data_IF_153917051494
#
_entry.id   IF_153917051494
#
_cell.length_a   1.000
_cell.length_b   1.000
_cell.length_c   1.000
_cell.angle_alpha   90.00
_cell.angle_beta   90.00
_cell.angle_gamma   90.00
#
_symmetry.space_group_name_H-M   'P 1'
#
loop_
_entity.id
_entity.type
_entity.pdbx_description
1 polymer ?
#
# COMPACT_ATOMS: atom_id res chain seq x y z
N UNK A 1 9.96 -19.67 21.49
CA UNK A 1 10.81 -18.69 21.08
C UNK A 1 10.49 -18.38 19.73
N UNK A 2 10.35 -17.47 19.42
CA UNK A 2 10.38 -16.78 18.11
C UNK A 2 11.72 -17.00 17.16
N UNK A 3 11.20 -17.58 16.38
CA UNK A 3 12.62 -17.67 15.52
C UNK A 3 13.21 -16.27 15.00
N UNK A 4 14.58 -15.85 15.02
CA UNK A 4 15.28 -15.00 14.75
C UNK A 4 14.63 -14.63 12.95
N UNK A 5 14.50 -13.12 13.46
CA UNK A 5 14.08 -12.27 11.77
C UNK A 5 15.38 -12.42 11.09
N UNK A 6 15.20 -13.09 9.59
CA UNK A 6 16.22 -13.63 8.92
C UNK A 6 15.69 -12.50 7.46
N UNK A 7 16.90 -11.58 7.40
CA UNK A 7 16.70 -10.82 6.85
C UNK A 7 17.61 -11.45 5.29
N UNK A 8 17.00 -11.80 4.01
CA UNK A 8 17.33 -12.49 3.02
C UNK A 8 16.74 -12.53 1.81
N UNK A 9 17.60 -12.59 0.47
CA UNK A 9 16.61 -12.55 -0.80
C UNK A 9 16.69 -14.07 -0.80
N UNK A 10 15.67 -14.36 -1.20
CA UNK A 10 15.46 -15.91 -1.50
C UNK A 10 14.65 -16.05 -2.66
N UNK A 11 14.66 -16.88 -3.75
CA UNK A 11 14.34 -17.20 -5.11
C UNK A 11 12.88 -17.50 -4.54
N UNK A 12 11.83 -16.69 -4.73
CA UNK A 12 10.38 -16.56 -4.65
C UNK A 12 9.97 -18.41 -5.15
N UNK A 13 10.72 -18.79 -6.94
CA UNK A 13 10.14 -20.16 -7.29
C UNK A 13 10.22 -21.31 -6.77
N UNK A 14 11.71 -21.11 -6.15
CA UNK A 14 12.71 -22.33 -5.36
C UNK A 14 12.65 -22.36 -4.15
N UNK A 15 12.37 -20.85 -3.53
CA UNK A 15 13.04 -21.33 -1.79
C UNK A 15 14.75 -20.68 -1.72
N UNK A 16 15.40 -20.90 -2.66
CA UNK A 16 16.73 -21.30 -2.58
C UNK A 16 17.62 -19.84 -2.10
N UNK A 17 18.26 -19.56 -0.95
CA UNK A 17 18.80 -18.62 -0.70
C UNK A 17 19.80 -17.79 -1.73
N UNK A 18 19.40 -16.70 -1.74
CA UNK A 18 20.37 -16.05 -3.20
C UNK A 18 21.46 -15.10 -1.76
N UNK A 19 21.22 -14.53 -1.04
CA UNK A 19 21.87 -13.46 -0.31
C UNK A 19 21.24 -13.44 0.86
N UNK A 20 22.14 -12.79 2.00
CA UNK A 20 21.92 -12.74 3.83
C UNK A 20 22.12 -11.32 3.64
N UNK A 21 21.97 -10.83 4.69
CA UNK A 21 21.99 -9.49 5.28
C UNK A 21 21.79 -9.76 6.93
N UNK A 22 22.74 -9.31 7.52
CA UNK A 22 22.47 -8.84 8.92
C UNK A 22 21.45 -8.24 9.41
N UNK A 23 21.04 -8.88 10.63
CA UNK A 23 20.10 -7.64 11.52
C UNK A 23 21.09 -7.33 12.16
N UNK A 24 20.30 -6.14 12.28
CA UNK A 24 21.06 -4.54 12.97
C UNK A 24 21.08 -5.21 14.40
N UNK A 25 21.87 -5.08 15.48
CA UNK A 25 22.23 -5.16 17.11
C UNK A 25 20.97 -3.80 16.96
N UNK A 26 20.92 -3.89 18.82
CA UNK A 26 19.75 -3.08 19.77
C UNK A 26 20.50 -1.48 19.29
N UNK A 27 22.27 -1.74 19.23
CA UNK A 27 23.07 -0.33 19.44
C UNK A 27 23.00 0.54 18.14
N UNK A 28 22.96 -0.58 17.11
CA UNK A 28 22.56 0.14 15.68
C UNK A 28 21.03 0.31 15.26
N UNK A 29 20.15 0.29 16.13
CA UNK A 29 19.32 0.59 15.52
C UNK A 29 18.70 1.87 16.46
N UNK A 30 19.20 2.03 17.65
CA UNK A 30 19.41 3.13 18.54
C UNK A 30 19.82 4.50 17.53
N UNK A 31 21.58 4.08 17.14
CA UNK A 31 22.25 4.94 15.92
C UNK A 31 21.02 5.81 15.15
N UNK A 32 20.55 4.46 14.40
CA UNK A 32 19.83 5.34 13.44
C UNK A 32 18.41 6.08 13.86
N UNK A 33 18.24 6.02 14.89
CA UNK A 33 17.33 6.99 15.79
C UNK A 33 17.80 7.72 15.97
N UNK A 34 19.17 7.74 16.64
CA UNK A 34 19.73 9.28 16.73
C UNK A 34 20.21 10.08 15.61
N UNK A 35 20.66 9.26 14.79
CA UNK A 35 21.16 9.58 13.20
C UNK A 35 20.03 10.60 12.59
N UNK A 36 18.57 10.17 12.78
CA UNK A 36 17.45 10.78 12.22
C UNK A 36 16.97 11.68 12.84
N UNK A 37 17.30 11.61 14.33
CA UNK A 37 16.83 12.74 15.37
C UNK A 37 17.90 14.07 15.38
N UNK A 38 18.74 13.76 15.05
CA UNK A 38 20.02 14.49 14.62
C UNK A 38 19.80 15.26 13.30
N UNK A 39 19.70 14.93 12.19
CA UNK A 39 19.26 14.95 10.73
C UNK A 39 18.02 15.97 10.74
N UNK A 40 16.80 15.54 11.84
CA UNK A 40 16.21 16.14 11.62
C UNK A 40 16.00 17.76 12.33
N UNK A 41 17.78 17.86 13.28
CA UNK A 41 17.12 19.29 14.37
C UNK A 41 18.45 20.20 13.35
N UNK A 42 19.32 19.24 12.55
CA UNK A 42 20.29 19.90 11.77
C UNK A 42 20.08 20.47 9.99
N UNK A 43 19.04 19.60 9.49
CA UNK A 43 18.56 19.81 8.38
C UNK A 43 17.32 19.58 8.68
N UNK A 44 16.44 18.98 9.13
CA UNK A 44 14.73 19.06 8.68
C UNK A 44 14.55 20.24 9.31
N UNK A 45 14.09 20.97 10.56
CA UNK A 45 13.77 22.37 10.40
C UNK A 45 14.41 23.62 10.23
N UNK A 46 15.98 23.24 9.34
CA UNK A 46 16.64 24.70 8.55
C UNK A 46 16.80 24.79 7.16
N UNK A 47 16.42 23.59 6.59
CA UNK A 47 16.39 23.25 5.12
C UNK A 47 14.87 24.11 4.63
N UNK A 48 15.53 24.53 3.86
CA UNK A 48 13.63 25.55 3.11
C UNK A 48 13.26 24.13 2.26
N UNK A 49 12.04 24.72 1.62
CA UNK A 49 10.87 23.26 0.94
C UNK A 49 11.59 23.40 -0.05
N UNK A 50 12.02 24.06 -0.90
CA UNK A 50 12.71 24.30 -1.71
C UNK A 50 13.98 23.39 -2.02
N UNK A 51 15.05 23.65 -1.37
CA UNK A 51 16.48 22.31 -1.35
C UNK A 51 15.67 21.14 -1.04
N UNK A 52 14.70 20.93 -0.11
CA UNK A 52 13.89 19.67 -0.39
C UNK A 52 13.33 19.06 -1.66
N UNK A 53 12.81 20.00 -2.57
CA UNK A 53 11.93 19.83 -3.15
C UNK A 53 13.19 19.17 -4.72
N UNK A 54 14.15 19.85 -4.54
CA UNK A 54 15.72 19.34 -5.23
C UNK A 54 15.56 18.14 -4.87
N UNK A 55 16.55 17.59 -3.70
CA UNK A 55 16.81 16.59 -3.35
C UNK A 55 15.82 15.01 -3.71
N UNK A 56 14.45 15.51 -3.66
CA UNK A 56 13.63 14.53 -3.99
C UNK A 56 13.34 14.26 -5.35
N UNK A 57 13.46 15.77 -6.11
CA UNK A 57 13.81 15.55 -8.11
C UNK A 57 14.92 14.89 -8.23
N UNK A 58 16.14 14.66 -7.81
CA UNK A 58 17.30 14.05 -7.55
C UNK A 58 17.02 12.10 -7.66
N UNK A 59 16.50 12.48 -6.40
CA UNK A 59 15.70 11.10 -5.75
C UNK A 59 14.88 10.45 -7.08
N UNK A 60 14.00 11.13 -7.69
CA UNK A 60 13.24 10.81 -9.31
C UNK A 60 14.38 10.31 -9.94
N UNK A 61 14.71 10.72 -10.20
CA UNK A 61 16.22 10.64 -11.67
C UNK A 61 16.80 9.73 -11.44
N UNK A 62 17.25 9.47 -10.48
CA UNK A 62 17.85 8.01 -9.83
C UNK A 62 17.61 6.93 -9.94
N UNK A 63 16.28 7.44 -9.65
CA UNK A 63 15.70 5.76 -9.89
C UNK A 63 14.92 5.63 -11.33
N UNK A 64 14.85 6.23 -12.09
CA UNK A 64 14.60 5.95 -13.74
C UNK A 64 16.41 5.54 -13.61
N UNK A 65 17.08 6.30 -13.38
CA UNK A 65 18.60 6.00 -13.86
C UNK A 65 18.78 4.39 -13.62
N UNK A 66 18.15 4.20 -12.23
CA UNK A 66 18.52 2.36 -11.96
C UNK A 66 17.32 2.00 -12.07
N UNK A 67 16.18 1.78 -12.41
CA UNK A 67 15.07 1.44 -12.80
C UNK A 67 15.12 0.17 -13.42
N UNK A 68 16.06 -0.51 -13.97
CA UNK A 68 16.47 -1.97 -13.93
C UNK A 68 17.07 -2.55 -13.45
N UNK A 69 18.03 -2.43 -12.48
CA UNK A 69 18.92 -2.52 -11.25
C UNK A 69 17.93 -2.78 -9.75
N UNK A 70 16.88 -2.01 -9.82
CA UNK A 70 15.57 -1.88 -8.58
C UNK A 70 14.73 -2.83 -9.66
N UNK A 71 14.45 -2.79 -10.31
CA UNK A 71 13.48 -4.00 -10.89
C UNK A 71 13.56 -5.43 -10.84
N UNK A 72 15.15 -5.64 -10.97
CA UNK A 72 15.97 -6.90 -10.93
C UNK A 72 16.13 -7.50 -9.58
N UNK A 73 16.13 -6.26 -8.93
CA UNK A 73 16.09 -6.73 -7.16
C UNK A 73 14.74 -7.30 -6.28
N UNK A 74 13.58 -6.47 -7.22
CA UNK A 74 12.20 -6.16 -6.87
C UNK A 74 11.58 -8.37 -7.63
N UNK A 75 11.84 -8.18 -8.86
CA UNK A 75 12.07 -10.07 -8.88
C UNK A 75 12.84 -10.51 -8.67
N UNK A 76 13.72 -10.27 -8.07
CA UNK A 76 14.51 -11.61 -7.47
C UNK A 76 14.07 -11.69 -5.52
N UNK A 77 13.09 -10.84 -5.01
CA UNK A 77 13.10 -10.98 -3.65
C UNK A 77 11.50 -11.62 -3.63
N UNK A 78 10.61 -10.63 -4.69
CA UNK A 78 9.36 -11.37 -4.44
C UNK A 78 8.75 -11.92 -5.89
N UNK A 79 9.35 -12.02 -6.68
CA UNK A 79 8.64 -13.11 -7.69
C UNK A 79 8.18 -12.19 -9.00
N UNK A 80 8.01 -10.42 -8.69
CA UNK A 80 7.17 -9.81 -10.22
C UNK A 80 7.67 -9.61 -11.13
N UNK A 81 7.26 -9.56 -12.09
CA UNK A 81 7.51 -10.30 -13.59
C UNK A 81 8.44 -8.84 -14.25
N UNK A 82 9.80 -8.80 -14.59
CA UNK A 82 10.46 -7.71 -14.70
C UNK A 82 9.60 -6.10 -15.46
N UNK A 83 8.74 -6.47 -16.02
CA UNK A 83 8.36 -5.43 -16.53
C UNK A 83 7.25 -4.23 -15.87
N UNK A 84 6.71 -5.34 -15.02
CA UNK A 84 5.81 -4.77 -13.59
C UNK A 84 7.06 -4.20 -12.28
N UNK A 85 7.44 -4.94 -12.38
CA UNK A 85 8.89 -4.37 -11.28
C UNK A 85 9.47 -3.46 -12.16
N UNK A 86 9.68 -2.66 -13.35
CA UNK A 86 9.95 -1.82 -13.50
C UNK A 86 9.08 -0.46 -14.00
N UNK A 87 7.45 -0.72 -13.88
CA UNK A 87 6.51 -0.27 -14.04
C UNK A 87 6.61 0.16 -12.69
N UNK A 88 6.59 -0.07 -11.91
CA UNK A 88 6.45 0.25 -9.87
C UNK A 88 7.52 1.15 -9.79
N UNK A 89 9.07 1.03 -10.38
CA UNK A 89 9.90 1.97 -9.80
C UNK A 89 9.88 3.56 -10.51
N UNK A 90 9.07 3.10 -11.93
CA UNK A 90 9.45 4.27 -12.67
C UNK A 90 7.91 4.87 -12.13
N UNK A 91 6.64 4.65 -11.21
CA UNK A 91 5.87 4.97 -10.69
C UNK A 91 6.37 5.71 -9.48
N UNK A 92 7.12 5.42 -9.27
CA UNK A 92 7.74 5.97 -7.56
C UNK A 92 8.88 6.49 -8.09
N UNK A 93 9.63 6.93 -8.85
CA UNK A 93 9.72 8.61 -9.38
C UNK A 93 9.07 9.39 -9.21
N UNK A 94 8.10 8.94 -10.33
CA UNK A 94 6.53 9.77 -10.83
C UNK A 94 6.05 10.38 -9.25
N UNK A 95 6.12 9.66 -8.01
CA UNK A 95 5.38 10.27 -6.54
C UNK A 95 6.99 11.01 -6.07
N UNK A 96 8.04 10.94 -6.22
CA UNK A 96 8.68 11.58 -5.92
C UNK A 96 9.04 12.82 -6.70
N UNK A 97 8.94 13.33 -7.97
CA UNK A 97 8.88 14.55 -8.59
C UNK A 97 7.42 15.18 -8.50
N UNK A 98 6.40 13.95 -8.27
CA UNK A 98 5.35 15.16 -7.96
C UNK A 98 4.85 16.13 -6.40
N UNK A 99 5.77 15.07 -5.35
CA UNK A 99 5.82 16.40 -4.08
C UNK A 99 7.38 17.28 -4.19
N UNK A 100 8.48 16.95 -5.35
CA UNK A 100 9.07 18.10 -5.11
C UNK A 100 8.61 19.35 -6.14
N UNK A 101 7.91 19.12 -6.99
CA UNK A 101 7.11 20.54 -7.84
C UNK A 101 6.18 20.74 -7.18
N UNK A 102 5.46 19.86 -6.08
CA UNK A 102 4.16 20.55 -5.42
C UNK A 102 4.42 21.04 -3.95
N UNK A 103 5.71 20.84 -3.45
CA UNK A 103 5.17 20.57 -1.44
C UNK A 103 5.23 22.17 -1.50
N UNK A 104 5.93 23.18 -2.02
CA UNK A 104 5.58 24.99 -1.51
C UNK A 104 4.30 24.73 -1.55
N UNK A 105 3.65 24.80 -2.29
CA UNK A 105 2.33 25.02 -2.00
C UNK A 105 1.43 24.04 -1.42
N UNK A 106 2.01 22.81 -0.98
CA UNK A 106 0.86 22.20 -0.11
C UNK A 106 1.25 22.46 1.15
N UNK A 107 2.29 23.19 1.44
CA UNK A 107 3.42 23.59 2.41
C UNK A 107 3.06 24.82 2.83
N UNK A 108 2.37 25.64 2.12
CA UNK A 108 1.97 27.21 2.34
C UNK A 108 1.34 27.27 3.30
N UNK A 109 1.73 28.72 3.85
CA UNK A 109 1.31 29.10 5.31
C UNK A 109 -0.64 29.41 4.51
N UNK A 110 -1.60 28.77 5.89
CA UNK A 110 -3.09 28.74 5.75
C UNK A 110 -3.81 30.11 6.21
N UNK A 111 -3.91 31.19 5.75
CA UNK A 111 -3.96 32.68 6.61
C UNK A 111 -5.48 32.22 6.61
N UNK A 112 -6.11 32.66 8.24
CA UNK A 112 -7.36 32.90 8.67
C UNK A 112 -7.91 34.37 9.32
N UNK A 113 -9.52 33.72 8.56
CA UNK A 113 -10.03 34.94 8.85
C UNK A 113 -10.62 35.28 10.21
N UNK A 114 -10.12 36.15 10.76
CA UNK A 114 -10.53 36.71 12.11
C UNK A 114 -12.44 37.27 11.76
N UNK A 115 -12.76 36.55 12.73
CA UNK A 115 -14.30 36.77 13.06
C UNK A 115 -14.40 38.06 14.33
N UNK A 116 -13.47 38.21 14.39
CA UNK A 116 -13.04 39.27 15.66
C UNK A 116 -11.95 39.71 16.44
N UNK A 117 -11.70 40.19 16.56
CA UNK A 117 -10.51 41.02 17.34
C UNK A 117 -9.12 41.49 16.11
N UNK A 118 -8.36 42.13 16.68
CA UNK A 118 -6.99 43.13 15.55
C UNK A 118 -6.14 41.81 15.31
N UNK A 119 -5.59 42.31 14.44
CA UNK A 119 -4.11 41.51 13.74
C UNK A 119 -4.49 40.39 13.02
N UNK A 120 -3.52 39.43 12.61
CA UNK A 120 -3.52 38.54 11.76
C UNK A 120 -3.54 36.81 12.45
N UNK A 121 -3.92 35.82 12.07
CA UNK A 121 -3.86 34.85 11.96
C UNK A 121 -3.22 33.56 10.84
N UNK A 122 -3.00 32.61 11.34
CA UNK A 122 -2.14 31.37 10.30
C UNK A 122 -1.94 30.48 10.79
N UNK A 123 -2.29 28.62 10.01
CA UNK A 123 -2.04 28.04 10.28
C UNK A 123 -0.34 27.63 9.47
N UNK A 124 0.78 27.39 10.11
CA UNK A 124 1.36 26.88 9.45
C UNK A 124 2.32 25.45 9.56
N UNK A 125 2.79 24.97 8.45
CA UNK A 125 2.56 23.60 8.38
C UNK A 125 3.92 23.17 8.35
N UNK A 126 4.54 22.51 9.57
CA UNK A 126 6.21 21.82 9.67
C UNK A 126 6.20 20.57 9.89
N UNK A 127 7.50 20.06 9.95
CA UNK A 127 8.06 18.77 10.53
C UNK A 127 7.58 18.39 11.57
N UNK A 128 7.19 17.25 12.19
CA UNK A 128 7.23 16.94 13.75
C UNK A 128 8.36 16.53 14.01
N UNK A 129 9.33 15.65 13.49
CA UNK A 129 10.28 14.79 13.46
C UNK A 129 11.19 14.17 13.11
N UNK A 130 11.60 12.98 13.80
CA UNK A 130 11.78 11.44 12.94
C UNK A 130 10.73 10.70 13.12
N UNK A 131 10.47 9.76 11.88
CA UNK A 131 9.55 8.75 11.93
C UNK A 131 9.91 7.22 11.29
N UNK A 132 8.95 6.23 11.95
CA UNK A 132 9.72 4.69 11.56
C UNK A 132 8.50 4.49 10.42
N UNK A 133 9.00 4.33 9.03
CA UNK A 133 7.93 3.28 8.21
C UNK A 133 8.57 1.80 8.44
N UNK A 134 7.46 1.26 8.60
CA UNK A 134 7.11 -0.21 8.56
C UNK A 134 6.56 -0.59 7.15
N UNK A 135 7.31 -1.21 5.98
CA UNK A 135 7.04 -1.19 4.47
C UNK A 135 6.90 -2.88 4.27
N UNK A 136 6.05 -3.45 3.51
CA UNK A 136 5.39 -4.65 3.09
C UNK A 136 6.87 -5.12 1.70
N UNK A 137 6.85 -6.11 1.19
CA UNK A 137 7.18 -6.71 0.24
C UNK A 137 6.58 -6.92 -1.40
N UNK A 138 5.25 -6.40 -0.97
CA UNK A 138 4.18 -6.67 -2.65
C UNK A 138 4.51 -5.99 -3.42
N UNK A 139 4.86 -4.29 -2.98
CA UNK A 139 5.50 -3.44 -3.92
C UNK A 139 6.30 -2.48 -2.98
N UNK A 140 7.49 -3.43 -3.06
CA UNK A 140 8.94 -2.43 -2.33
C UNK A 140 9.47 -1.54 -2.86
N UNK A 141 9.73 -0.90 -3.45
CA UNK A 141 9.78 0.50 -3.86
C UNK A 141 8.73 1.66 -3.81
N UNK A 142 8.09 1.25 -4.33
CA UNK A 142 6.43 1.94 -4.25
C UNK A 142 5.69 2.58 -2.99
N UNK A 143 5.91 1.88 -2.22
CA UNK A 143 5.53 1.61 -0.62
C UNK A 143 6.29 2.79 0.01
N UNK A 144 7.12 2.62 0.11
CA UNK A 144 8.59 3.52 0.18
C UNK A 144 8.18 4.87 -0.14
N UNK A 145 7.79 5.01 -1.66
CA UNK A 145 8.05 6.37 -2.33
C UNK A 145 6.36 6.77 -1.74
N UNK A 146 5.90 6.28 -1.35
CA UNK A 146 4.70 6.69 -0.67
C UNK A 146 4.62 7.54 0.84
N UNK A 147 5.40 6.73 1.76
CA UNK A 147 5.80 7.32 2.64
C UNK A 147 6.94 8.68 3.05
N UNK A 148 8.08 8.01 2.12
CA UNK A 148 8.90 8.85 2.11
C UNK A 148 8.58 10.42 1.67
N UNK A 149 8.61 10.41 0.43
CA UNK A 149 8.28 11.84 -0.68
C UNK A 149 7.44 12.89 0.37
N UNK A 150 6.63 12.94 0.92
CA UNK A 150 5.66 13.34 1.51
C UNK A 150 6.24 13.86 2.61
N UNK A 151 6.93 12.83 3.62
CA UNK A 151 7.58 13.41 5.19
C UNK A 151 8.81 14.24 4.73
N UNK A 152 9.30 13.52 3.27
CA UNK A 152 11.33 14.98 3.31
C UNK A 152 10.96 15.59 3.10
N UNK A 153 9.99 15.60 1.60
CA UNK A 153 9.29 17.08 1.43
C UNK A 153 8.82 18.15 2.83
N UNK A 154 8.41 17.17 3.57
CA UNK A 154 7.97 18.78 5.10
C UNK A 154 9.49 18.55 5.81
N UNK A 155 10.60 17.67 5.75
CA UNK A 155 11.45 18.28 6.28
C UNK A 155 11.26 17.16 7.66
N UNK A 156 10.43 15.72 7.70
CA UNK A 156 10.84 14.65 8.62
C UNK A 156 11.86 14.06 8.11
N UNK A 157 12.68 13.05 8.92
CA UNK A 157 13.72 12.29 9.29
C UNK A 157 12.82 10.96 9.13
N UNK A 158 13.39 10.16 8.50
CA UNK A 158 12.99 8.38 8.21
C UNK A 158 13.92 7.54 8.67
N UNK A 159 13.94 6.46 9.40
CA UNK A 159 14.14 5.56 10.02
C UNK A 159 13.08 4.17 9.37
N UNK A 160 13.77 3.89 8.58
CA UNK A 160 12.72 3.15 7.55
C UNK A 160 13.54 1.24 8.01
N UNK A 161 12.16 0.40 8.17
CA UNK A 161 12.27 -0.66 8.50
C UNK A 161 11.24 -1.91 7.61
N UNK A 162 12.05 -2.48 6.62
CA UNK A 162 11.37 -2.92 5.38
C UNK A 162 11.31 -5.06 5.59
N UNK A 163 10.16 -5.25 4.75
CA UNK A 163 10.01 -6.48 4.78
C UNK A 163 11.41 -6.98 5.02
N UNK A 164 11.40 -8.62 5.62
CA UNK A 164 12.95 -9.28 5.80
C UNK A 164 13.11 -9.84 4.53
N UNK A 165 11.97 -9.88 3.63
CA UNK A 165 12.42 -10.71 2.40
C UNK A 165 12.99 -9.75 1.10
N UNK A 166 13.03 -8.28 1.61
CA UNK A 166 13.51 -7.20 0.46
C UNK A 166 14.20 -6.27 0.43
N UNK A 167 15.79 -7.28 1.49
CA UNK A 167 16.88 -6.55 2.52
C UNK A 167 17.67 -5.80 1.18
N UNK A 168 17.55 -6.25 -0.56
CA UNK A 168 18.29 -5.42 -1.29
C UNK A 168 17.74 -4.31 -1.98
N UNK A 169 16.46 -4.59 -2.13
CA UNK A 169 15.40 -3.28 -2.75
C UNK A 169 15.84 -1.95 -1.26
N UNK A 170 15.86 -2.51 -0.16
CA UNK A 170 15.70 -1.32 1.14
C UNK A 170 17.11 -0.78 1.03
N UNK A 171 18.34 -1.40 0.63
CA UNK A 171 19.69 -0.97 0.13
C UNK A 171 19.99 -0.37 -0.70
N UNK A 172 19.15 -0.56 -1.58
CA UNK A 172 19.72 0.39 -2.89
C UNK A 172 18.84 1.77 -3.14
N UNK A 173 17.16 1.50 -2.47
CA UNK A 173 16.67 2.96 -2.20
C UNK A 173 17.89 3.76 -0.76
N UNK A 174 17.95 3.81 0.19
CA UNK A 174 19.02 4.23 0.64
C UNK A 174 20.33 4.37 0.32
N UNK A 175 20.65 4.03 -1.00
CA UNK A 175 22.09 4.32 -1.24
C UNK A 175 21.28 5.42 -2.29
N UNK A 176 20.39 5.35 -3.16
CA UNK A 176 19.72 6.64 -4.11
C UNK A 176 19.45 7.74 -2.85
N UNK A 177 18.96 7.94 -1.92
CA UNK A 177 19.06 8.99 -0.75
C UNK A 177 20.16 9.54 -1.10
N UNK A 178 21.38 9.21 -0.24
CA UNK A 178 22.29 9.19 0.21
C UNK A 178 22.91 9.64 -1.38
N UNK A 179 22.80 9.22 -2.34
CA UNK A 179 23.42 9.23 -4.06
C UNK A 179 22.81 10.84 -4.67
N UNK A 180 21.53 11.16 -4.39
CA UNK A 180 20.80 12.50 -4.18
C UNK A 180 21.13 13.39 -3.30
N UNK A 181 22.37 12.90 -2.30
CA UNK A 181 22.52 14.41 -1.34
C UNK A 181 21.62 14.95 0.02
N UNK A 182 21.00 14.00 0.17
CA UNK A 182 20.39 13.56 1.45
C UNK A 182 21.35 13.67 2.56
N UNK A 183 20.89 14.61 3.78
CA UNK A 183 22.25 14.03 4.65
C UNK A 183 21.98 12.98 5.03
N UNK A 184 23.23 12.38 6.09
CA UNK A 184 23.41 11.44 7.11
C UNK A 184 22.21 12.06 8.16
N UNK A 185 21.53 10.13 8.16
CA UNK A 185 20.26 10.42 9.56
C UNK A 185 19.19 11.06 8.60
N UNK A 186 18.64 11.68 7.21
CA UNK A 186 17.64 11.97 6.68
C UNK A 186 16.63 10.79 6.29
N UNK A 187 16.74 9.93 6.05
CA UNK A 187 16.80 8.73 5.55
C UNK A 187 17.63 7.25 6.19
N UNK A 188 17.49 6.64 6.70
CA UNK A 188 18.06 5.31 7.65
C UNK A 188 17.10 4.04 7.38
N UNK A 189 18.16 3.21 6.19
CA UNK A 189 16.90 1.77 6.23
C UNK A 189 18.10 1.18 7.57
N UNK A 190 17.23 0.61 8.51
CA UNK A 190 17.56 -0.62 9.29
C UNK A 190 17.31 -2.27 9.19
N UNK A 191 17.38 -3.27 9.30
CA UNK A 191 17.61 -4.53 9.61
C UNK A 191 17.06 -4.93 10.98
N UNK A 192 16.23 -4.35 11.46
CA UNK A 192 15.04 -4.67 12.83
C UNK A 192 14.08 -5.61 13.14
N UNK A 193 14.08 -6.59 13.92
CA UNK A 193 13.61 -7.42 14.31
C UNK A 193 12.34 -6.07 14.70
N UNK A 194 11.27 -7.17 15.12
CA UNK A 194 9.66 -6.90 15.29
C UNK A 194 10.08 -6.08 16.93
N UNK A 195 10.74 -7.19 18.00
CA UNK A 195 10.86 -6.43 19.09
C UNK A 195 11.61 -5.16 18.95
N UNK A 196 13.03 -5.15 18.41
CA UNK A 196 13.63 -3.48 18.23
C UNK A 196 13.00 -2.65 17.34
N UNK A 197 11.67 -3.00 16.64
CA UNK A 197 10.53 -2.02 16.38
C UNK A 197 9.67 -1.16 17.04
N UNK A 198 9.28 -2.44 17.85
CA UNK A 198 8.49 -1.72 19.31
C UNK A 198 8.82 -1.25 20.30
N UNK A 199 10.28 -1.35 20.54
CA UNK A 199 11.07 -0.75 21.37
C UNK A 199 11.41 1.37 20.53
N UNK A 200 11.52 0.94 19.28
CA UNK A 200 11.87 2.27 18.53
C UNK A 200 10.63 3.49 18.57
N UNK A 201 9.24 2.36 18.16
CA UNK A 201 8.11 3.16 18.60
C UNK A 201 7.93 3.84 19.81
N UNK A 202 8.58 3.40 20.91
CA UNK A 202 8.28 3.63 22.14
C UNK A 202 9.51 4.85 22.40
N UNK A 203 10.32 4.93 21.41
CA UNK A 203 11.80 5.87 21.78
C UNK A 203 11.15 7.07 21.77
N UNK A 204 11.00 8.43 22.68
CA UNK A 204 10.75 9.60 22.46
C UNK A 204 11.24 10.90 21.56
N UNK A 205 12.05 10.04 20.50
CA UNK A 205 12.95 10.96 19.93
C UNK A 205 12.41 10.43 18.39
N UNK A 206 11.39 9.85 18.54
CA UNK A 206 10.28 8.87 16.76
C UNK A 206 9.26 9.50 17.34
N UNK A 207 8.71 10.09 16.55
CA UNK A 207 7.71 11.11 16.54
C UNK A 207 5.98 10.61 15.60
N UNK A 208 6.47 9.50 15.15
CA UNK A 208 5.48 9.06 14.34
C UNK A 208 5.68 7.70 13.63
N UNK A 209 4.89 6.73 13.42
CA UNK A 209 4.89 5.15 12.61
C UNK A 209 3.96 5.00 11.48
N UNK A 210 4.38 5.00 10.32
CA UNK A 210 3.48 4.61 9.05
C UNK A 210 3.88 2.88 8.93
N UNK A 211 2.74 2.50 8.71
CA UNK A 211 2.88 0.82 8.73
C UNK A 211 1.89 0.24 7.49
N UNK A 212 2.32 -0.13 6.46
CA UNK A 212 1.71 -0.75 5.45
C UNK A 212 1.80 -2.34 5.61
N UNK A 213 0.92 -2.90 5.48
CA UNK A 213 1.03 -4.40 5.29
C UNK A 213 -0.31 -5.33 5.87
N UNK A 214 -0.11 -6.43 7.38
CA UNK A 214 -1.39 -6.96 7.42
C UNK A 214 -1.83 -6.08 8.94
N UNK A 215 -3.01 -6.95 8.87
CA UNK A 215 -3.99 -5.86 10.13
C UNK A 215 -3.86 -6.39 10.89
N UNK A 216 -3.07 -7.65 11.44
CA UNK A 216 -2.37 -7.82 12.31
C UNK A 216 -0.96 -6.98 13.14
N UNK A 217 -0.33 -7.23 11.73
CA UNK A 217 1.10 -5.80 11.88
C UNK A 217 0.28 -4.51 12.52
N UNK A 218 -0.52 -4.47 11.87
CA UNK A 218 -1.20 -2.82 12.12
C UNK A 218 -1.66 -2.74 13.60
N UNK A 219 -2.72 -4.09 14.37
CA UNK A 219 -3.26 -3.58 15.16
C UNK A 219 -1.85 -3.73 16.49
N UNK A 220 -0.94 -4.24 16.57
CA UNK A 220 -0.15 -4.54 17.44
C UNK A 220 0.95 -2.82 16.87
N UNK A 221 0.96 -2.62 15.75
CA UNK A 221 1.73 -1.26 15.75
C UNK A 221 0.81 0.26 16.12
N UNK A 222 -0.22 0.05 16.25
CA UNK A 222 -1.17 1.12 16.60
C UNK A 222 -1.52 1.05 18.08
N UNK A 223 -1.36 -0.71 18.48
CA UNK A 223 -1.40 -0.23 20.07
C UNK A 223 -0.10 0.08 20.73
N UNK A 224 0.98 0.06 20.43
CA UNK A 224 2.30 0.44 20.91
C UNK A 224 2.22 1.87 20.91
N UNK A 225 1.89 2.76 19.21
CA UNK A 225 1.44 3.77 19.26
C UNK A 225 0.92 4.65 20.02
N UNK A 226 -0.52 3.96 20.32
CA UNK A 226 -1.30 4.28 21.06
C UNK A 226 -0.56 4.24 22.48
N UNK A 227 -0.25 3.52 23.36
CA UNK A 227 0.59 3.90 24.50
C UNK A 227 1.45 4.74 24.85
N UNK A 228 2.12 4.97 23.61
CA UNK A 228 3.12 6.15 23.36
C UNK A 228 2.44 8.13 23.39
N UNK A 229 1.01 7.56 22.69
CA UNK A 229 0.82 8.63 22.01
C UNK A 229 1.38 9.52 20.69
N UNK A 230 1.40 8.10 20.13
CA UNK A 230 2.26 8.82 18.66
C UNK A 230 1.16 8.53 17.56
N UNK A 231 1.40 9.49 16.69
CA UNK A 231 0.08 9.36 15.58
C UNK A 231 0.87 8.12 14.70
N UNK A 232 -0.32 7.40 14.19
CA UNK A 232 0.23 6.27 13.17
C UNK A 232 -0.60 6.47 11.78
N UNK A 233 -0.60 5.74 10.54
CA UNK A 233 -1.27 6.09 9.47
C UNK A 233 -1.03 4.29 9.28
N UNK A 234 -1.84 3.41 8.93
CA UNK A 234 -1.91 2.29 8.69
C UNK A 234 -2.23 2.19 7.34
N UNK A 235 -1.74 1.34 6.55
CA UNK A 235 -2.19 1.07 5.10
C UNK A 235 -2.50 -0.77 5.23
N UNK A 236 -3.29 -1.35 5.04
CA UNK A 236 -3.80 -2.61 5.54
C UNK A 236 -3.97 -3.34 4.99
N UNK A 237 -4.71 -4.54 4.71
CA UNK A 237 -5.48 -5.63 3.94
C UNK A 237 -6.37 -4.92 3.20
N UNK A 238 -7.34 -5.61 2.11
CA UNK A 238 -8.42 -4.70 1.88
C UNK A 238 -9.13 -6.52 0.96
N UNK A 239 -10.77 -6.12 0.81
CA UNK A 239 -10.98 -7.35 0.03
C UNK A 239 -11.71 -6.34 -1.41
N UNK A 240 -11.47 -5.95 -1.67
CA UNK A 240 -12.37 -4.76 -2.98
C UNK A 240 -13.16 -5.01 -3.36
N UNK A 241 -14.38 -4.72 -3.77
CA UNK A 241 -15.50 -5.08 -4.44
C UNK A 241 -15.32 -4.51 -5.73
N UNK A 242 -15.69 -5.39 -6.76
CA UNK A 242 -15.80 -4.80 -8.46
C UNK A 242 -17.58 -5.35 -8.76
N UNK A 243 -17.98 -3.85 -8.59
CA UNK A 243 -19.57 -4.33 -8.51
C UNK A 243 -20.13 -3.50 -10.17
N UNK A 244 -20.46 -4.90 -10.35
CA UNK A 244 -21.09 -4.61 -11.93
C UNK A 244 -22.36 -4.78 -12.17
N UNK A 245 -23.15 -3.51 -12.61
CA UNK A 245 -24.56 -3.08 -12.59
C UNK A 245 -24.93 -3.14 -14.04
N UNK A 246 -24.14 -2.30 -14.86
CA UNK A 246 -24.52 -2.37 -16.25
C UNK A 246 -23.14 -2.29 -17.35
N UNK A 247 -23.17 -2.70 -18.58
CA UNK A 247 -22.51 -2.44 -19.68
C UNK A 247 -23.02 -2.72 -20.51
N UNK A 248 -22.28 -1.77 -21.73
CA UNK A 248 -22.26 -1.85 -23.19
C UNK A 248 -21.68 -3.20 -23.79
N UNK A 249 -20.29 -3.42 -23.26
CA UNK A 249 -19.01 -4.66 -23.46
C UNK A 249 -18.85 -5.33 -22.16
N UNK A 250 -19.77 -6.23 -22.33
CA UNK A 250 -19.51 -7.73 -21.23
C UNK A 250 -18.15 -7.87 -21.32
N UNK A 251 -17.49 -8.01 -22.60
CA UNK A 251 -16.12 -8.44 -22.60
C UNK A 251 -14.50 -7.21 -21.79
N UNK A 252 -15.28 -6.35 -22.37
CA UNK A 252 -14.52 -5.12 -21.55
C UNK A 252 -14.66 -5.19 -20.13
N UNK A 253 -16.04 -5.46 -19.52
CA UNK A 253 -15.82 -5.61 -18.17
C UNK A 253 -15.49 -6.78 -17.75
N UNK A 254 -15.24 -7.80 -18.53
CA UNK A 254 -14.70 -9.20 -17.86
C UNK A 254 -13.00 -8.87 -18.15
N UNK A 255 -12.06 -8.31 -18.81
CA UNK A 255 -11.20 -7.98 -19.18
C UNK A 255 -10.72 -6.97 -18.09
N UNK A 256 -11.28 -5.94 -17.49
CA UNK A 256 -11.55 -5.19 -16.41
C UNK A 256 -11.07 -6.32 -15.26
N UNK A 257 -12.25 -6.65 -14.94
CA UNK A 257 -12.04 -7.63 -14.06
C UNK A 257 -10.81 -8.94 -13.67
N UNK A 258 -10.20 -9.00 -14.73
CA UNK A 258 -9.36 -10.34 -14.51
C UNK A 258 -7.86 -9.30 -14.47
N UNK A 259 -7.96 -7.77 -15.10
CA UNK A 259 -7.13 -7.02 -14.77
C UNK A 259 -6.77 -6.74 -13.21
N UNK A 260 -7.88 -6.27 -12.52
CA UNK A 260 -8.33 -6.03 -11.26
C UNK A 260 -7.82 -6.99 -10.25
N UNK A 261 -8.24 -8.49 -10.54
CA UNK A 261 -8.04 -9.34 -9.79
C UNK A 261 -6.00 -10.23 -9.83
N UNK A 262 -5.78 -9.89 -11.14
CA UNK A 262 -4.28 -10.88 -11.73
C UNK A 262 -3.23 -9.55 -11.39
N UNK A 263 -3.22 -8.52 -11.35
CA UNK A 263 -2.38 -7.21 -11.00
C UNK A 263 -1.01 -7.95 -9.82
N UNK A 264 0.14 -7.54 -10.46
CA UNK A 264 1.37 -8.36 -9.48
C UNK A 264 0.74 -10.01 -9.12
N UNK A 265 -0.14 -11.36 -9.72
CA UNK A 265 -0.72 -12.22 -9.06
C UNK A 265 -1.29 -11.88 -7.89
N UNK A 266 -2.57 -10.96 -8.12
CA UNK A 266 -3.43 -10.75 -6.95
C UNK A 266 -2.74 -10.66 -5.76
N UNK A 267 -1.36 -10.22 -5.53
CA UNK A 267 -0.61 -9.89 -4.11
C UNK A 267 -0.44 -7.94 -4.34
N UNK A 268 -2.12 -7.78 -4.65
CA UNK A 268 -2.28 -6.36 -3.98
C UNK A 268 -3.19 -6.22 -3.17
N UNK A 269 -3.43 -5.17 -1.99
CA UNK A 269 -4.30 -4.73 -1.14
C UNK A 269 -5.51 -4.41 -1.66
N UNK A 270 -5.29 -3.63 -2.78
CA UNK A 270 -6.49 -2.66 -3.55
C UNK A 270 -6.69 -3.80 -4.82
N UNK A 271 -6.23 -4.74 -5.16
CA UNK A 271 -6.87 -5.79 -6.04
C UNK A 271 -8.18 -6.35 -5.87
N UNK A 272 -9.21 -6.39 -6.65
CA UNK A 272 -10.36 -7.00 -7.02
C UNK A 272 -10.62 -8.79 -6.49
N UNK A 273 -11.08 -8.46 -5.14
CA UNK A 273 -11.55 -9.94 -4.52
C UNK A 273 -12.69 -10.36 -4.52
N UNK A 274 -13.58 -9.20 -4.89
CA UNK A 274 -15.22 -9.67 -4.43
C UNK A 274 -15.84 -8.78 -5.77
N UNK A 275 -15.96 -10.03 -6.84
CA UNK A 275 -16.83 -9.67 -8.05
C UNK A 275 -18.19 -9.68 -8.07
N UNK A 276 -18.82 -8.81 -7.58
CA UNK A 276 -20.40 -8.30 -7.30
C UNK A 276 -20.97 -7.76 -7.97
N UNK A 277 -22.20 -8.81 -8.94
CA UNK A 277 -22.54 -8.77 -10.35
C UNK A 277 -24.33 -9.35 -10.34
N UNK A 278 -24.73 -7.67 -10.63
CA UNK A 278 -26.45 -7.99 -10.93
C UNK A 278 -26.64 -9.22 -11.66
N UNK A 279 -28.11 -9.77 -11.26
CA UNK A 279 -28.41 -10.85 -12.10
C UNK A 279 -28.61 -11.33 -13.38
N UNK A 280 -28.78 -10.11 -13.85
CA UNK A 280 -29.14 -10.29 -15.51
C UNK A 280 -27.93 -10.40 -16.22
N UNK A 281 -26.87 -9.86 -15.41
CA UNK A 281 -25.57 -10.14 -16.14
C UNK A 281 -24.36 -11.37 -15.60
N UNK A 282 -25.27 -11.68 -14.29
CA UNK A 282 -24.19 -12.64 -13.67
C UNK A 282 -23.77 -14.09 -14.38
N UNK A 283 -24.41 -14.41 -15.17
CA UNK A 283 -24.68 -16.20 -15.32
C UNK A 283 -23.39 -16.04 -16.93
N UNK A 284 -23.77 -15.01 -17.60
CA UNK A 284 -22.59 -14.78 -18.35
C UNK A 284 -21.55 -13.72 -18.08
N UNK A 285 -21.45 -13.27 -17.18
CA UNK A 285 -19.99 -12.77 -17.04
C UNK A 285 -19.32 -13.78 -15.88
N UNK A 286 -19.86 -14.33 -15.13
CA UNK A 286 -19.35 -15.66 -14.42
C UNK A 286 -18.42 -16.47 -15.20
N UNK A 287 -19.60 -16.84 -16.35
CA UNK A 287 -18.59 -17.59 -16.96
C UNK A 287 -17.79 -17.38 -18.50
N UNK A 288 -17.64 -16.39 -18.74
CA UNK A 288 -16.17 -15.41 -19.47
C UNK A 288 -14.96 -15.26 -18.17
N UNK A 289 -15.98 -14.58 -17.51
CA UNK A 289 -14.97 -14.44 -16.27
C UNK A 289 -14.19 -15.29 -15.83
N UNK A 290 -15.16 -16.18 -15.00
CA UNK A 290 -13.88 -17.57 -15.08
C UNK A 290 -13.08 -18.48 -16.65
N UNK A 291 -13.36 -18.57 -17.54
CA UNK A 291 -12.77 -18.49 -18.97
C UNK A 291 -11.48 -17.68 -18.88
N UNK A 292 -11.34 -16.56 -18.76
CA UNK A 292 -10.44 -15.36 -18.94
C UNK A 292 -9.42 -15.54 -17.74
N UNK A 293 -10.05 -15.83 -16.48
CA UNK A 293 -9.25 -16.25 -15.60
C UNK A 293 -8.16 -17.08 -15.51
N UNK A 294 -8.99 -18.42 -15.88
CA UNK A 294 -8.21 -19.60 -16.38
C UNK A 294 -7.41 -19.88 -17.28
N UNK A 295 -7.80 -18.85 -17.99
CA UNK A 295 -6.71 -18.53 -19.18
C UNK A 295 -5.09 -18.38 -18.90
N UNK A 296 -5.14 -17.39 -17.76
CA UNK A 296 -3.99 -17.37 -17.07
C UNK A 296 -3.35 -18.53 -16.38
N UNK A 297 -2.39 -19.25 -17.18
CA UNK A 297 -1.89 -20.24 -16.29
C UNK A 297 -0.54 -19.76 -15.13
N UNK A 298 -0.51 -18.72 -14.78
CA UNK A 298 0.06 -18.48 -13.54
C UNK A 298 1.64 -18.55 -13.51
N UNK A 299 2.06 -17.92 -14.46
CA UNK A 299 3.39 -17.78 -15.17
C UNK A 299 4.71 -17.33 -14.12
N UNK A 300 4.03 -16.44 -12.77
CA UNK A 300 4.63 -16.33 -12.17
C UNK A 300 4.71 -16.67 -10.99
N UNK A 301 5.42 -16.48 -10.02
CA UNK A 301 5.37 -17.24 -8.22
C UNK A 301 4.60 -16.24 -7.43
N UNK A 302 4.01 -16.99 -6.24
CA UNK A 302 3.45 -15.86 -5.24
C UNK A 302 4.97 -15.26 -4.49
N UNK A 303 5.21 -14.54 -3.96
CA UNK A 303 6.52 -14.35 -3.25
C UNK A 303 7.13 -15.38 -2.21
N UNK A 304 6.38 -16.44 -2.08
CA UNK A 304 7.00 -17.57 -1.05
C UNK A 304 6.05 -19.13 -1.38
N UNK A 305 6.87 -20.12 -1.21
CA UNK A 305 5.94 -21.26 -0.98
C UNK A 305 4.94 -21.07 0.47
N UNK A 306 5.25 -20.13 1.36
CA UNK A 306 4.51 -20.19 2.48
C UNK A 306 3.17 -19.30 1.92
N UNK A 307 3.61 -18.23 0.99
CA UNK A 307 2.35 -17.64 0.57
C UNK A 307 1.39 -18.17 0.12
N UNK A 308 1.79 -19.34 -0.99
CA UNK A 308 0.64 -19.92 -1.61
C UNK A 308 0.31 -21.25 -0.96
N UNK A 309 1.00 -21.66 0.41
CA UNK A 309 0.29 -22.71 1.18
C UNK A 309 -0.74 -21.95 1.67
N UNK A 310 -0.54 -20.57 2.42
CA UNK A 310 -1.21 -19.66 2.89
C UNK A 310 -2.71 -19.68 2.19
N UNK A 311 -2.90 -19.17 0.85
CA UNK A 311 -3.82 -19.15 0.45
C UNK A 311 -4.66 -20.42 -0.14
N UNK A 312 -3.83 -21.37 -0.21
CA UNK A 312 -4.37 -23.16 -0.48
C UNK A 312 -5.28 -23.28 1.03
N UNK A 313 -4.72 -23.10 2.02
CA UNK A 313 -5.55 -23.20 3.22
C UNK A 313 -6.95 -22.69 2.96
N UNK A 314 -7.29 -21.06 2.74
CA UNK A 314 -7.94 -20.69 2.70
C UNK A 314 -9.38 -20.92 1.81
N UNK A 315 -8.35 -21.71 0.28
CA UNK A 315 -8.96 -21.95 -0.79
C UNK A 315 -9.84 -23.25 -0.37
N UNK A 316 -8.92 -24.48 0.30
CA UNK A 316 -9.52 -25.50 0.79
C UNK A 316 -10.47 -25.53 1.98
N UNK A 317 -10.44 -24.21 2.55
CA UNK A 317 -11.24 -23.88 3.97
C UNK A 317 -12.67 -23.64 2.86
N UNK A 318 -12.54 -22.67 2.07
CA UNK A 318 -13.52 -22.39 1.30
C UNK A 318 -14.76 -23.17 0.97
N UNK A 319 -13.88 -24.58 0.44
CA UNK A 319 -14.61 -25.64 -0.92
C UNK A 319 -15.26 -26.58 0.26
N UNK A 320 -14.17 -26.86 1.41
CA UNK A 320 -15.07 -27.69 2.80
C UNK A 320 -16.08 -27.21 2.96
N UNK A 321 -16.58 -25.57 3.29
CA UNK A 321 -17.35 -24.78 3.97
C UNK A 321 -18.71 -24.92 2.69
N UNK A 322 -18.30 -25.53 1.64
CA UNK A 322 -19.26 -25.18 0.30
C UNK A 322 -19.52 -24.54 -0.79
N UNK A 323 -18.16 -23.64 -0.90
CA UNK A 323 -17.87 -22.90 -2.00
C UNK A 323 -17.28 -23.92 -3.29
N UNK A 324 -17.57 -23.64 -4.53
CA UNK A 324 -17.30 -24.17 -5.87
C UNK A 324 -16.29 -23.51 -6.24
N UNK A 325 -14.99 -24.57 -6.51
CA UNK A 325 -14.11 -23.87 -7.29
C UNK A 325 -13.73 -24.45 -8.34
N UNK A 326 -13.58 -22.93 -9.42
CA UNK A 326 -12.99 -23.56 -11.18
C UNK A 326 -11.80 -23.00 -10.89
N UNK A 327 -10.49 -23.78 -11.49
CA UNK A 327 -9.55 -23.68 -10.85
C UNK A 327 -8.76 -24.39 -12.40
N UNK A 328 -7.40 -23.25 -12.81
CA UNK A 328 -6.67 -23.36 -13.72
C UNK A 328 -5.71 -24.69 -13.98
N UNK A 329 -5.48 -25.27 -12.50
CA UNK A 329 -5.06 -26.68 -11.94
C UNK A 329 -4.17 -26.56 -10.68
N UNK A 330 -3.25 -27.49 -10.48
CA UNK A 330 -2.95 -27.72 -9.02
C UNK A 330 -1.46 -26.55 -8.81
N UNK A 331 -1.74 -26.15 -7.13
CA UNK A 331 -0.77 -25.79 -6.99
C UNK A 331 0.74 -26.54 -7.09
N UNK A 332 1.80 -25.47 -7.85
CA UNK A 332 3.65 -25.86 -7.69
C UNK A 332 4.15 -25.38 -7.03
N UNK A 333 4.50 -25.52 -5.29
CA UNK A 333 5.59 -24.77 -4.95
C UNK A 333 4.93 -23.70 -4.36
N UNK A 334 5.43 -22.62 -5.17
CA UNK A 334 4.72 -21.05 -5.13
C UNK A 334 4.05 -20.55 -6.26
N UNK A 335 4.19 -21.54 -7.36
CA UNK A 335 2.90 -21.10 -8.14
C UNK A 335 1.60 -21.89 -7.74
N UNK A 336 0.74 -20.64 -8.33
CA UNK A 336 -0.70 -20.75 -7.48
C UNK A 336 -1.68 -20.84 -8.74
N UNK A 337 -2.42 -21.43 -9.15
CA UNK A 337 -3.60 -21.43 -10.27
C UNK A 337 -4.19 -20.68 -10.13
N UNK A 338 -4.41 -19.47 -11.18
CA UNK A 338 -5.56 -18.75 -11.39
C UNK A 338 -7.33 -19.32 -10.74
N UNK A 339 -7.82 -18.96 -9.81
CA UNK A 339 -9.28 -19.97 -9.32
C UNK A 339 -10.23 -18.77 -9.19
N UNK A 340 -11.18 -19.61 -9.36
CA UNK A 340 -12.82 -18.91 -8.91
C UNK A 340 -13.56 -19.11 -8.11
N UNK A 341 -14.17 -18.75 -7.10
CA UNK A 341 -14.95 -19.38 -6.34
C UNK A 341 -16.49 -18.65 -6.18
N UNK A 342 -17.65 -19.60 -6.26
CA UNK A 342 -18.47 -19.22 -6.54
C UNK A 342 -19.45 -19.97 -5.31
N UNK A 343 -20.61 -19.63 -5.28
CA UNK A 343 -21.14 -20.27 -3.67
C UNK A 343 -20.60 -19.74 -2.57
N UNK A 344 -19.89 -18.89 -2.17
CA UNK A 344 -19.26 -18.27 -0.96
C UNK A 344 -20.37 -17.32 -0.26
N UNK A 345 -21.12 -17.82 0.61
CA UNK A 345 -22.21 -17.47 1.27
C UNK A 345 -21.57 -16.58 3.06
N UNK A 346 -22.01 -16.30 3.71
CA UNK A 346 -21.71 -15.28 4.58
C UNK A 346 -20.80 -16.01 5.71
N UNK A 347 -21.25 -17.68 5.95
CA UNK A 347 -21.08 -18.62 7.20
C UNK A 347 -19.81 -19.06 6.57
N UNK A 348 -19.62 -18.76 4.94
CA UNK A 348 -18.04 -19.27 4.78
C UNK A 348 -16.88 -18.66 4.98
N UNK A 349 -15.25 -19.49 5.53
CA UNK A 349 -14.52 -18.43 5.97
C UNK A 349 -13.95 -17.12 5.40
N UNK A 350 -14.25 -17.80 3.75
CA UNK A 350 -13.40 -17.12 2.53
C UNK A 350 -14.30 -15.48 2.79
N UNK A 351 -15.28 -15.59 3.05
CA UNK A 351 -16.66 -14.45 2.64
C UNK A 351 -15.86 -12.86 3.53
N UNK A 352 -15.39 -13.28 4.56
CA UNK A 352 -14.75 -12.36 5.40
C UNK A 352 -13.23 -12.19 5.23
N UNK A 353 -12.52 -13.15 4.85
CA UNK A 353 -10.67 -12.96 4.31
C UNK A 353 -10.36 -12.27 3.19
N UNK A 354 -9.07 -12.28 3.20
CA UNK A 354 -8.62 -11.05 2.06
C UNK A 354 -8.04 -12.65 1.80
N UNK A 355 -8.17 -12.95 0.25
CA UNK A 355 -7.56 -13.73 -0.83
C UNK A 355 -5.98 -12.85 -1.52
N UNK A 356 -5.11 -13.11 -0.63
CA UNK A 356 -3.89 -12.63 -1.18
C UNK A 356 -3.29 -13.21 -2.42
N UNK A 357 -3.46 -13.66 -3.24
CA UNK A 357 -3.34 -14.18 -4.67
C UNK A 357 -4.52 -14.14 -5.49
N UNK A 358 -4.03 -15.24 -6.96
CA UNK A 358 -4.88 -15.30 -8.05
C UNK A 358 -6.37 -15.78 -8.01
N UNK A 359 -6.79 -15.73 -6.81
CA UNK A 359 -8.49 -16.44 -6.83
C UNK A 359 -9.22 -14.92 -6.33
N UNK A 360 -10.79 -15.12 -7.16
CA UNK A 360 -11.69 -14.24 -7.21
C UNK A 360 -12.95 -15.27 -6.53
N UNK A 361 -13.91 -14.18 -5.74
CA UNK A 361 -15.15 -14.50 -5.48
C UNK A 361 -15.89 -14.02 -6.22
N UNK A 362 -17.03 -14.53 -6.45
CA UNK A 362 -18.17 -13.90 -7.39
C UNK A 362 -19.64 -14.25 -6.68
N UNK A 363 -20.15 -12.86 -6.68
CA UNK A 363 -21.13 -12.85 -6.19
C UNK A 363 -22.52 -12.27 -7.07
N UNK A 364 -23.62 -13.03 -6.58
CA UNK A 364 -24.95 -12.76 -7.47
C UNK A 364 -25.65 -11.44 -6.81
N UNK A 365 -25.70 -10.54 -7.06
CA UNK A 365 -26.65 -9.58 -6.44
C UNK A 365 -27.83 -9.74 -7.08
N UNK A 366 -28.99 -8.95 -6.29
CA UNK A 366 -30.80 -8.85 -7.04
C UNK A 366 -30.37 -7.71 -7.88
N UNK A 367 -30.09 -6.59 -7.21
CA UNK A 367 -30.78 -5.23 -7.75
C UNK A 367 -29.00 -4.44 -7.07
N UNK A 368 -29.41 -3.02 -7.59
CA UNK A 368 -28.04 -2.31 -6.54
C UNK A 368 -28.16 -2.10 -5.50
N UNK A 369 -29.44 -2.20 -4.92
CA UNK A 369 -29.29 -2.05 -3.24
C UNK A 369 -28.43 -3.47 -2.76
N UNK A 370 -28.77 -4.69 -3.09
CA UNK A 370 -28.38 -5.91 -2.64
C UNK A 370 -26.81 -5.95 -3.00
N UNK A 371 -26.37 -5.30 -4.34
CA UNK A 371 -25.01 -5.21 -4.76
C UNK A 371 -24.59 -4.46 -3.55
N UNK A 372 -24.65 -3.39 -3.64
CA UNK A 372 -24.36 -2.02 -2.20
C UNK A 372 -23.90 -3.10 -0.77
N UNK A 373 -25.26 -4.12 -0.26
CA UNK A 373 -24.93 -4.88 1.05
C UNK A 373 -24.18 -5.78 0.77
N UNK A 374 -23.81 -6.46 -0.43
CA UNK A 374 -22.65 -7.37 -0.42
C UNK A 374 -21.62 -6.65 -0.74
N UNK A 375 -21.00 -5.87 -1.13
CA UNK A 375 -20.08 -4.96 -1.42
C UNK A 375 -19.42 -4.00 -0.10
N UNK A 376 -20.47 -4.23 0.70
CA UNK A 376 -20.39 -3.58 2.22
C UNK A 376 -19.85 -4.39 3.14
N UNK A 377 -20.42 -6.04 2.91
CA UNK A 377 -20.63 -6.79 3.73
C UNK A 377 -19.26 -7.71 4.33
N UNK A 378 -18.31 -6.66 4.19
CA UNK A 378 -17.29 -7.09 4.63
C UNK A 378 -16.11 -6.52 5.76
N UNK A 379 -15.30 -6.91 6.18
CA UNK A 379 -14.46 -5.90 7.27
C UNK A 379 -13.32 -5.01 6.94
N UNK A 380 -13.08 -4.96 6.09
CA UNK A 380 -12.45 -4.20 4.61
C UNK A 380 -12.97 -3.12 4.04
N UNK A 381 -12.03 -1.66 3.87
CA UNK A 381 -12.67 -0.75 3.10
C UNK A 381 -11.60 -0.06 2.70
N UNK A 382 -10.98 -0.65 1.59
CA UNK A 382 -10.25 0.01 0.87
C UNK A 382 -10.01 1.12 -0.40
N UNK A 383 -10.43 -0.10 -0.99
CA UNK A 383 -11.08 0.48 -2.34
C UNK A 383 -11.95 -0.72 -3.06
N UNK A 384 -12.38 0.12 -4.42
CA UNK A 384 -13.56 -0.32 -4.88
C UNK A 384 -13.76 -0.31 -6.32
N UNK A 385 -14.27 -1.15 -7.31
CA UNK A 385 -14.86 -0.70 -8.56
C UNK A 385 -16.20 -0.62 -9.05
N UNK A 386 -16.73 0.23 -10.27
CA UNK A 386 -17.99 0.30 -10.02
C UNK A 386 -18.10 0.44 -11.75
N UNK A 387 -18.92 -0.31 -12.07
CA UNK A 387 -19.00 -0.25 -13.62
C UNK A 387 -20.76 0.07 -13.76
N UNK A 388 -21.37 1.07 -14.17
CA UNK A 388 -22.47 1.40 -15.07
C UNK A 388 -22.32 2.29 -16.20
N UNK A 389 -23.49 1.99 -17.03
CA UNK A 389 -23.75 3.16 -17.81
C UNK A 389 -24.83 4.29 -17.38
N UNK A 390 -25.08 4.60 -16.56
CA UNK A 390 -25.79 5.15 -15.73
C UNK A 390 -24.77 6.42 -15.21
N UNK A 391 -24.84 7.52 -15.14
CA UNK A 391 -23.67 8.39 -14.07
C UNK A 391 -24.79 8.83 -12.90
N UNK A 392 -25.85 8.80 -12.91
CA UNK A 392 -26.34 8.90 -11.77
C UNK A 392 -26.42 7.37 -10.52
N UNK A 393 -26.65 6.38 -11.09
CA UNK A 393 -25.76 4.72 -10.38
C UNK A 393 -24.58 5.20 -10.24
N UNK A 394 -23.66 5.54 -10.65
CA UNK A 394 -22.34 5.49 -11.07
C UNK A 394 -22.24 6.48 -9.32
N UNK A 395 -22.97 7.49 -9.08
CA UNK A 395 -22.60 8.55 -7.88
C UNK A 395 -23.26 7.62 -6.56
N UNK A 396 -24.22 7.39 -6.81
CA UNK A 396 -25.41 6.95 -5.61
C UNK A 396 -24.77 5.61 -5.26
N UNK A 397 -23.72 4.56 -5.84
CA UNK A 397 -23.35 3.37 -5.41
C UNK A 397 -22.06 4.01 -4.93
N UNK A 398 -21.25 5.01 -5.77
CA UNK A 398 -19.57 5.49 -5.20
C UNK A 398 -19.98 5.96 -3.88
N UNK A 399 -21.31 6.48 -3.48
CA UNK A 399 -21.50 7.12 -2.48
C UNK A 399 -21.93 6.55 -0.58
N UNK A 400 -22.52 4.96 -1.33
CA UNK A 400 -23.13 4.28 -0.38
C UNK A 400 -21.75 3.21 -0.19
N UNK A 401 -20.88 2.99 -1.27
CA UNK A 401 -19.84 2.31 -0.79
C UNK A 401 -18.86 2.57 0.29
N UNK A 402 -18.89 1.84 1.32
CA UNK A 402 -18.15 1.92 2.72
C UNK A 402 -16.42 1.89 2.35
N UNK A 403 -15.97 2.67 1.51
CA UNK A 403 -14.11 2.49 0.64
C UNK A 403 -13.61 3.62 0.91
N UNK A 404 -11.98 3.57 1.00
CA UNK A 404 -11.20 4.92 1.36
C UNK A 404 -11.08 5.68 -0.68
N UNK A 405 -11.60 4.15 -1.77
CA UNK A 405 -11.74 4.72 -2.96
C UNK A 405 -12.34 3.72 -3.81
N UNK A 406 -13.12 4.65 -4.53
CA UNK A 406 -14.20 4.34 -5.44
C UNK A 406 -13.39 4.72 -6.91
N UNK A 407 -13.38 3.99 -8.34
CA UNK A 407 -12.82 3.74 -9.60
C UNK A 407 -14.40 3.76 -10.31
N UNK A 408 -15.03 4.85 -11.05
CA UNK A 408 -16.09 4.83 -11.49
C UNK A 408 -15.51 3.81 -12.96
N UNK A 409 -16.29 2.76 -14.02
CA UNK A 409 -15.80 2.30 -15.40
C UNK A 409 -14.43 2.59 -15.69
N UNK A 410 -13.43 1.92 -14.55
CA UNK A 410 -12.03 1.53 -14.74
C UNK A 410 -11.11 1.04 -13.79
N UNK A 411 -10.19 0.33 -14.55
CA UNK A 411 -8.97 -0.23 -13.21
C UNK A 411 -8.12 0.44 -13.41
N UNK A 412 -6.66 0.55 -12.89
CA UNK A 412 -5.39 1.25 -13.05
C UNK A 412 -5.84 2.43 -12.87
N UNK A 413 -6.63 3.12 -12.55
CA UNK A 413 -7.02 4.47 -12.48
C UNK A 413 -6.53 4.95 -11.13
N UNK A 414 -5.23 4.79 -10.67
CA UNK A 414 -4.55 5.77 -9.59
C UNK A 414 -3.85 6.42 -10.07
N UNK A 415 -3.34 7.28 -9.16
CA UNK A 415 -2.26 8.77 -9.83
C UNK A 415 -1.66 8.83 -8.70
N UNK A 416 -0.77 9.61 -8.84
CA UNK A 416 0.58 10.17 -8.13
C UNK A 416 -0.27 11.45 -7.12
N UNK A 417 -1.38 11.57 -7.53
CA UNK A 417 -2.28 12.75 -7.34
C UNK A 417 -3.33 12.63 -6.50
N UNK A 418 -3.55 11.34 -6.83
CA UNK A 418 -5.26 10.76 -6.03
C UNK A 418 -4.75 10.11 -4.50
N UNK A 419 -5.25 10.37 -3.55
CA UNK A 419 -5.15 10.18 -2.19
C UNK A 419 -5.34 8.33 -2.31
N UNK A 420 -4.34 8.03 -1.59
CA UNK A 420 -4.55 6.41 -1.29
C UNK A 420 -4.84 6.32 0.04
N UNK A 421 -5.98 5.10 0.45
CA UNK A 421 -6.29 4.52 1.65
C UNK A 421 -7.64 3.97 1.84
N UNK A 422 -7.54 3.35 3.26
CA UNK A 422 -9.27 3.02 3.46
C UNK A 422 -9.46 3.49 4.58
N UNK A 423 -10.71 2.63 4.87
CA UNK A 423 -11.62 2.64 6.47
C UNK A 423 -11.51 1.24 6.63
N UNK A 424 -12.25 1.31 8.28
CA UNK A 424 -12.72 -0.31 8.63
C UNK A 424 -11.41 -0.86 8.87
N UNK A 425 -11.36 -2.18 8.84
CA UNK A 425 -10.03 -2.30 8.83
C UNK A 425 -9.22 -2.96 7.98
N UNK A 426 -9.16 -2.00 6.39
CA UNK A 426 -8.27 -1.57 5.81
C UNK A 426 -7.10 -0.52 6.83
N UNK A 427 -7.60 0.32 7.30
CA UNK A 427 -6.87 1.11 8.29
C UNK A 427 -7.16 2.48 8.01
N UNK A 428 -6.37 3.07 8.80
CA UNK A 428 -6.78 5.13 8.85
C UNK A 428 -5.55 5.91 8.37
N UNK A 429 -5.62 6.98 8.02
CA UNK A 429 -4.74 8.11 7.53
C UNK A 429 -5.04 8.24 6.02
N UNK A 430 -4.23 8.80 5.17
CA UNK A 430 -4.17 8.99 3.73
C UNK A 430 -2.65 8.89 3.08
N UNK A 431 -2.55 8.43 1.89
CA UNK A 431 -1.10 8.50 1.24
C UNK A 431 -1.36 9.17 -0.03
N UNK A 432 -0.56 9.61 -0.47
CA UNK A 432 -0.18 9.89 -1.98
C UNK A 432 -1.04 11.33 -1.80
N UNK A 433 -1.23 12.20 -3.26
CA UNK A 433 -1.79 13.33 -3.58
C UNK A 433 -1.53 14.65 -2.55
N UNK A 434 -2.51 15.76 -2.05
CA UNK A 434 -2.33 16.45 -1.27
C UNK A 434 -2.89 15.73 0.20
N UNK A 435 -3.28 14.81 0.52
CA UNK A 435 -3.94 14.43 1.51
C UNK A 435 -2.65 13.66 2.60
N UNK A 436 -1.35 12.81 1.49
CA UNK A 436 -0.69 12.13 2.08
C UNK A 436 0.84 13.29 2.63
N UNK A 437 0.77 14.20 2.31
CA UNK A 437 1.99 15.52 2.63
C UNK A 437 1.47 16.10 4.41
N UNK A 438 0.25 15.72 4.97
CA UNK A 438 -0.74 16.17 5.88
C UNK A 438 -1.02 14.97 7.12
N UNK A 439 -0.11 13.99 6.88
CA UNK A 439 -0.53 12.95 7.77
C UNK A 439 0.46 13.62 8.67
N UNK A 440 1.37 13.64 8.60
CA UNK A 440 3.06 13.98 9.42
C UNK A 440 2.89 15.03 9.82
N UNK A 441 2.25 15.99 10.14
CA UNK A 441 2.46 18.19 9.71
C UNK A 441 2.24 18.19 11.48
N UNK A 442 3.45 18.88 11.54
CA UNK A 442 2.44 19.94 12.23
C UNK A 442 1.87 21.13 11.98
N UNK A 443 0.32 21.04 12.15
CA UNK A 443 -0.31 22.46 11.84
C UNK A 443 0.21 23.46 12.97
N UNK A 444 0.63 24.50 12.97
CA UNK A 444 0.93 25.31 14.37
C UNK A 444 -0.28 26.46 13.88
N UNK A 445 -0.93 27.15 14.79
CA UNK A 445 -1.53 28.00 14.90
C UNK A 445 -0.34 29.54 14.91
N UNK A 446 -0.58 30.40 14.56
CA UNK A 446 0.52 31.78 14.80
C UNK A 446 -0.52 32.83 14.75
N UNK A 447 -1.24 33.53 16.09
CA UNK A 447 -1.68 34.80 16.25
C UNK A 447 -0.81 35.45 16.17
N UNK A 448 -0.96 37.41 15.64
CA UNK A 448 -0.27 38.09 15.89
C UNK A 448 -1.35 39.24 16.00
N UNK A 449 -0.80 39.70 17.33
CA UNK A 449 -1.56 41.05 17.62
C UNK A 449 -0.52 42.63 17.01
N UNK A 450 -1.08 43.13 15.75
CA UNK A 450 -0.46 44.50 15.74
C UNK A 450 -0.78 46.06 16.60
#
# INVERSE_FOLDING_TARGET
>A
MAQPTEYAVRNPATGELIESFPTATDAEVVAAIDAASSAYTMWGRTSTVADRAQLLARVAQLHRDRADELAAAINAEMGKALPAAKGEVLFSAAIYDFYAERAERFLADEEIELLAGEGTALVRKGPVGALLGIMPWNYPVYQVARFAAPNLATGNTIVLKHAPQCPRSAALQAAIFTAAGFPEGAYVNVYATNDQIAAAIADPRVQGVSLTGSERAGAAVAEIAGRNLKKCVLELGGSDPFVLLATDDLDAAVDAAAEARLSNTGQACNAGKRFVVVDELYDEFAARFTERLLADAGATPLSSTAAAAGLGRQVDAAVAAGASLATAGERQGAFFPAGVLTEVGPDNPAYRQELFGPVAMVFRAQDEDDAIRIANDTPYGLGSYVFTNDPGQAERVANALETGMVFVNGVGLEGVELPFGGVKRSGFGRELGHLGIDEFVNKKLIRTLT
#
